data_IF_720011363273
#
_entry.id   IF_720011363273
#
_cell.length_a   1.000
_cell.length_b   1.000
_cell.length_c   1.000
_cell.angle_alpha   90.00
_cell.angle_beta   90.00
_cell.angle_gamma   90.00
#
_symmetry.space_group_name_H-M   'P 1'
#
loop_
_entity.id
_entity.type
_entity.pdbx_description
1 polymer ?
#
# COMPACT_ATOMS: atom_id res chain seq x y z
N UNK A 1 -1.58 -8.28 26.36
CA UNK A 1 -2.76 -8.89 25.70
C UNK A 1 -2.50 -7.15 24.34
N UNK A 2 -2.72 -8.09 22.90
CA UNK A 2 -2.44 -7.01 22.12
C UNK A 2 -3.42 -5.45 22.10
N UNK A 3 -3.88 -4.71 21.60
CA UNK A 3 -4.60 -3.40 21.99
C UNK A 3 -5.79 -3.49 20.96
N UNK A 4 -6.17 -4.91 20.26
CA UNK A 4 -7.15 -5.26 19.55
C UNK A 4 -8.03 -6.93 19.50
N UNK A 5 -8.10 -7.50 20.34
CA UNK A 5 -8.50 -8.91 20.29
C UNK A 5 -7.98 -9.65 19.61
N UNK A 6 -6.77 -9.50 19.03
CA UNK A 6 -6.08 -10.37 17.80
C UNK A 6 -5.40 -11.33 18.65
N UNK A 7 -5.35 -12.33 17.94
CA UNK A 7 -4.70 -13.86 18.20
C UNK A 7 -3.34 -13.71 17.38
N UNK A 8 -2.50 -14.32 18.38
CA UNK A 8 -1.42 -13.81 17.83
C UNK A 8 -0.68 -13.78 16.53
N UNK A 9 -1.49 -14.96 15.90
CA UNK A 9 -0.73 -15.30 14.18
C UNK A 9 -1.97 -14.27 13.69
N UNK A 10 -3.05 -13.54 14.31
CA UNK A 10 -3.84 -12.79 13.05
C UNK A 10 -3.38 -11.64 12.72
N UNK A 11 -3.15 -11.18 11.30
CA UNK A 11 -3.15 -10.19 10.68
C UNK A 11 -4.17 -8.94 10.40
N UNK A 12 -3.92 -7.95 10.56
CA UNK A 12 -4.56 -6.62 9.81
C UNK A 12 -5.29 -7.00 9.16
N UNK A 13 -6.89 -6.67 9.43
CA UNK A 13 -7.32 -6.74 7.63
C UNK A 13 -6.47 -6.00 6.55
N UNK A 14 -6.34 -6.79 5.71
CA UNK A 14 -5.87 -5.73 4.20
C UNK A 14 -6.56 -5.86 3.25
N UNK A 15 -6.94 -4.56 2.75
CA UNK A 15 -7.30 -4.31 1.74
C UNK A 15 -6.55 -3.44 0.70
N UNK A 16 -6.62 -4.61 -0.23
CA UNK A 16 -5.79 -3.59 -1.54
C UNK A 16 -6.56 -3.34 -2.61
N UNK A 17 -6.40 -1.80 -2.83
CA UNK A 17 -7.43 -1.56 -4.10
C UNK A 17 -6.61 -0.74 -5.12
N UNK A 18 -6.73 -1.68 -6.08
CA UNK A 18 -5.59 -0.62 -7.41
C UNK A 18 -6.23 -0.22 -8.24
N UNK A 19 -5.48 0.77 -8.92
CA UNK A 19 -5.95 1.85 -9.77
C UNK A 19 -6.55 3.07 -8.83
N UNK A 20 -6.32 3.41 -7.66
CA UNK A 20 -6.54 4.63 -7.33
C UNK A 20 -5.98 5.94 -7.46
N UNK A 21 -5.45 6.48 -8.30
CA UNK A 21 -4.78 7.83 -8.71
C UNK A 21 -5.33 6.69 -10.33
N UNK A 22 -5.59 7.84 -11.17
CA UNK A 22 -6.10 7.56 -12.69
C UNK A 22 -5.20 8.34 -13.52
N UNK A 23 -3.69 8.85 -13.07
CA UNK A 23 -3.05 9.42 -13.51
C UNK A 23 -1.63 8.95 -13.21
N UNK A 24 -1.02 7.64 -12.54
CA UNK A 24 -0.24 7.27 -12.42
C UNK A 24 0.10 5.41 -13.47
N UNK A 25 0.95 5.26 -13.58
CA UNK A 25 0.94 3.97 -14.08
C UNK A 25 0.90 2.80 -13.55
N UNK A 26 1.16 3.24 -12.25
CA UNK A 26 1.25 2.11 -11.60
C UNK A 26 0.71 2.32 -9.44
N UNK A 27 -0.95 2.56 -9.35
CA UNK A 27 -1.56 3.45 -7.88
C UNK A 27 -1.76 2.40 -7.49
N UNK A 28 -1.50 2.20 -6.53
CA UNK A 28 -2.06 1.04 -4.96
C UNK A 28 -2.20 1.62 -3.67
N UNK A 29 -3.41 1.81 -3.48
CA UNK A 29 -3.85 2.02 -2.07
C UNK A 29 -4.17 0.80 -1.09
N UNK A 30 -3.04 0.44 -0.34
CA UNK A 30 -3.00 -0.71 0.61
C UNK A 30 -3.28 -0.07 2.21
N UNK A 31 -4.26 -0.94 2.66
CA UNK A 31 -5.00 -0.55 4.08
C UNK A 31 -5.17 -1.47 5.01
N UNK A 32 -4.39 -1.44 6.04
CA UNK A 32 -3.53 -2.61 6.90
C UNK A 32 -4.69 -1.32 8.07
N UNK A 33 -6.21 -2.22 8.04
CA UNK A 33 -6.55 -1.77 9.41
C UNK A 33 -6.60 0.16 9.35
N UNK A 34 -6.23 0.51 10.55
CA UNK A 34 -5.98 2.05 10.78
C UNK A 34 -4.96 2.43 9.60
N UNK A 35 -4.16 1.63 9.21
CA UNK A 35 -2.82 2.64 8.69
C UNK A 35 -3.04 2.24 6.68
N UNK A 36 -3.05 3.63 6.60
CA UNK A 36 -3.14 3.93 5.32
C UNK A 36 -2.08 4.26 4.37
N UNK A 37 -1.67 3.31 3.50
CA UNK A 37 -0.25 3.39 2.39
C UNK A 37 -0.65 3.79 1.12
N UNK A 38 -0.70 5.01 0.81
CA UNK A 38 -0.79 5.21 -0.84
C UNK A 38 0.93 5.03 -1.37
N UNK A 39 0.59 4.03 -2.30
CA UNK A 39 2.03 3.94 -3.39
C UNK A 39 1.63 4.26 -4.85
N UNK A 40 2.51 5.07 -4.93
CA UNK A 40 2.39 5.41 -6.77
C UNK A 40 3.78 5.35 -7.20
N UNK A 41 4.09 4.64 -8.36
CA UNK A 41 4.76 4.31 -9.01
C UNK A 41 5.06 5.09 -10.56
N UNK A 42 5.44 5.35 -10.67
CA UNK A 42 6.39 6.58 -12.34
C UNK A 42 7.14 5.83 -12.86
N UNK A 43 6.59 5.46 -14.02
CA UNK A 43 8.04 5.29 -15.07
C UNK A 43 8.89 6.67 -15.47
N UNK A 44 10.30 6.35 -15.39
CA UNK A 44 11.02 7.72 -16.10
C UNK A 44 12.02 7.21 -17.16
N UNK A 45 11.98 7.38 -18.49
CA UNK A 45 12.70 7.25 -19.53
C UNK A 45 13.80 7.50 -19.09
N UNK A 46 14.78 7.98 -18.07
CA UNK A 46 15.90 8.26 -17.56
C UNK A 46 17.21 7.17 -16.80
N UNK A 47 18.16 6.40 -17.35
CA UNK A 47 18.64 5.67 -16.64
C UNK A 47 19.25 6.50 -15.68
N UNK A 48 19.67 5.76 -13.99
CA UNK A 48 20.32 6.22 -13.46
C UNK A 48 21.64 6.90 -13.78
N UNK A 49 22.27 7.94 -12.89
CA UNK A 49 23.51 8.68 -13.51
C UNK A 49 24.51 8.04 -12.44
N UNK A 50 25.69 7.27 -13.06
CA UNK A 50 26.58 7.00 -12.10
C UNK A 50 27.29 8.28 -11.47
#
# INVERSE_FOLDING_TARGET
>A
MRPNDRAADQVRPIKITRNYTAYAEGSVLVEFGNTKVLCNATVEENVPRC
#
